data_IF_178348071171
#
_entry.id   IF_178348071171
#
_cell.length_a   1.000
_cell.length_b   1.000
_cell.length_c   1.000
_cell.angle_alpha   90.00
_cell.angle_beta   90.00
_cell.angle_gamma   90.00
#
_symmetry.space_group_name_H-M   'P 1'
#
loop_
_entity.id
_entity.type
_entity.pdbx_description
1 polymer ?
#
# COMPACT_ATOMS: atom_id res chain seq x y z
N UNK A 1 33.64 16.89 57.84
CA UNK A 1 33.82 16.78 59.37
C UNK A 1 32.23 16.90 60.25
N UNK A 2 31.91 15.18 59.70
CA UNK A 2 32.30 14.00 61.07
C UNK A 2 31.81 14.28 62.42
N UNK A 3 30.69 13.40 62.72
CA UNK A 3 29.86 12.84 63.51
C UNK A 3 29.51 13.87 65.19
N UNK A 4 28.19 14.16 65.24
CA UNK A 4 27.98 13.17 67.04
C UNK A 4 26.27 12.40 67.06
N UNK A 5 26.29 11.13 67.38
CA UNK A 5 24.96 10.79 68.00
C UNK A 5 24.67 10.98 69.04
N UNK A 6 23.37 10.83 69.26
CA UNK A 6 22.47 11.12 70.64
C UNK A 6 21.28 9.98 70.54
N UNK A 7 21.41 9.03 71.21
CA UNK A 7 20.24 7.56 71.36
C UNK A 7 19.03 8.48 72.47
N UNK A 8 18.02 7.94 71.97
CA UNK A 8 17.09 7.72 73.34
C UNK A 8 15.93 6.97 72.98
N UNK A 9 15.99 5.45 73.79
CA UNK A 9 15.40 4.15 73.77
C UNK A 9 13.94 4.55 73.74
N UNK A 10 13.22 4.21 72.94
CA UNK A 10 11.75 3.69 73.96
C UNK A 10 11.54 2.78 73.37
N UNK A 11 10.79 1.81 74.01
CA UNK A 11 10.66 0.11 74.22
C UNK A 11 9.11 -0.08 73.80
N UNK A 12 8.65 -1.39 73.14
CA UNK A 12 7.62 -2.42 73.48
C UNK A 12 6.75 -1.69 72.26
N UNK A 13 6.18 -2.44 71.22
CA UNK A 13 5.20 -4.13 71.61
C UNK A 13 5.14 -4.64 70.52
N UNK A 14 5.56 -6.08 70.77
CA UNK A 14 4.93 -6.91 69.03
C UNK A 14 3.09 -7.21 68.82
N UNK A 15 2.76 -6.65 67.76
CA UNK A 15 1.40 -7.76 67.81
C UNK A 15 1.63 -8.53 66.43
N UNK A 16 1.69 -9.41 65.78
CA UNK A 16 1.95 -10.10 64.63
C UNK A 16 0.35 -9.81 63.83
N UNK A 17 0.91 -9.01 62.71
CA UNK A 17 -0.24 -9.45 61.76
C UNK A 17 0.22 -10.10 60.53
N UNK A 18 -0.30 -11.63 60.19
CA UNK A 18 -0.39 -12.23 59.16
C UNK A 18 -1.45 -12.02 58.49
N UNK A 19 -0.65 -11.14 57.35
CA UNK A 19 -1.67 -10.19 56.38
C UNK A 19 -1.69 -11.86 54.92
N UNK A 20 -2.82 -12.03 54.72
CA UNK A 20 -2.89 -13.24 53.87
C UNK A 20 -3.09 -12.59 52.49
N UNK A 21 -2.35 -12.54 51.70
CA UNK A 21 -1.87 -12.30 50.15
C UNK A 21 -3.43 -12.83 49.47
N UNK A 22 -4.29 -12.57 49.50
CA UNK A 22 -5.69 -12.83 48.20
C UNK A 22 -4.91 -12.42 47.17
N UNK A 23 -4.18 -13.34 46.07
CA UNK A 23 -3.70 -12.86 44.99
C UNK A 23 -4.99 -13.06 44.14
N UNK A 24 -6.25 -12.34 43.82
CA UNK A 24 -6.94 -12.51 43.22
C UNK A 24 -6.29 -12.90 41.48
N UNK A 25 -6.68 -13.53 41.51
CA UNK A 25 -6.26 -14.14 39.77
C UNK A 25 -7.09 -13.70 38.25
N UNK A 26 -6.68 -12.38 38.48
CA UNK A 26 -6.73 -12.05 37.13
C UNK A 26 -6.56 -13.07 36.14
N UNK A 27 -7.28 -14.03 35.57
CA UNK A 27 -7.26 -15.26 34.35
C UNK A 27 -7.83 -14.33 32.83
N UNK A 28 -6.25 -13.18 32.35
CA UNK A 28 -5.50 -13.40 31.48
C UNK A 28 -6.17 -14.21 30.42
N UNK A 29 -7.08 -14.13 29.64
CA UNK A 29 -7.58 -15.14 28.75
C UNK A 29 -6.32 -14.45 27.67
N UNK A 30 -5.83 -15.65 27.27
CA UNK A 30 -5.33 -15.01 25.68
C UNK A 30 -6.19 -14.60 24.42
N UNK A 31 -6.35 -13.24 24.11
CA UNK A 31 -7.18 -12.77 23.21
C UNK A 31 -6.51 -13.67 22.07
N UNK A 32 -7.36 -14.11 21.41
CA UNK A 32 -6.68 -14.96 20.35
C UNK A 32 -7.00 -14.09 18.82
N UNK A 33 -5.38 -13.35 18.59
CA UNK A 33 -5.73 -12.53 17.37
C UNK A 33 -5.81 -13.60 16.51
N UNK A 34 -7.56 -13.58 16.12
CA UNK A 34 -7.73 -14.23 14.86
C UNK A 34 -6.64 -13.34 13.78
N UNK A 35 -5.96 -13.61 12.61
CA UNK A 35 -5.59 -13.51 11.58
C UNK A 35 -6.76 -13.12 10.95
N UNK A 36 -6.92 -12.48 10.77
CA UNK A 36 -8.05 -11.56 9.36
C UNK A 36 -8.16 -12.51 8.28
N UNK A 37 -9.03 -12.83 8.10
CA UNK A 37 -9.16 -13.84 6.88
C UNK A 37 -8.26 -13.39 5.27
N UNK A 38 -7.78 -14.32 4.92
CA UNK A 38 -6.88 -13.40 3.84
C UNK A 38 -7.76 -13.61 2.39
N UNK A 39 -7.75 -11.91 1.72
CA UNK A 39 -8.58 -11.84 0.47
C UNK A 39 -8.21 -12.21 -0.44
N UNK A 40 -8.79 -12.88 -1.62
CA UNK A 40 -8.53 -13.17 -2.73
C UNK A 40 -8.15 -12.38 -3.65
N UNK A 41 -8.31 -11.52 -3.37
CA UNK A 41 -7.56 -10.20 -4.36
C UNK A 41 -7.06 -8.70 -3.30
N UNK A 42 -6.04 -8.38 -3.64
CA UNK A 42 -5.56 -7.15 -2.92
C UNK A 42 -5.30 -6.16 -3.94
N UNK A 43 -5.83 -4.88 -3.93
CA UNK A 43 -5.14 -3.78 -4.87
C UNK A 43 -4.42 -3.05 -4.23
N UNK A 44 -3.31 -2.83 -4.42
CA UNK A 44 -2.26 -2.07 -3.65
C UNK A 44 -1.83 -0.58 -4.79
N UNK A 45 -2.27 0.61 -4.24
CA UNK A 45 -2.21 1.73 -5.01
C UNK A 45 -1.92 2.94 -4.30
N UNK A 46 -0.95 3.34 -5.03
CA UNK A 46 -0.12 4.34 -4.67
C UNK A 46 -1.10 5.80 -5.61
N UNK A 47 -1.20 6.79 -4.77
CA UNK A 47 -2.05 8.22 -5.20
C UNK A 47 -1.29 9.43 -5.65
N UNK A 48 -1.72 10.27 -6.30
CA UNK A 48 -1.61 11.29 -6.69
C UNK A 48 -0.72 12.16 -5.94
N UNK A 49 -0.11 13.02 -6.27
CA UNK A 49 0.58 14.61 -5.82
C UNK A 49 -0.07 15.29 -5.03
N UNK A 50 0.02 14.85 -3.86
CA UNK A 50 -0.48 16.27 -2.88
C UNK A 50 -1.74 15.48 -2.41
N UNK A 51 -2.16 14.61 -2.95
CA UNK A 51 -3.50 13.91 -2.37
C UNK A 51 -3.43 13.69 -0.96
N UNK A 52 -4.09 13.76 0.32
CA UNK A 52 -4.47 12.67 1.39
C UNK A 52 -4.12 11.85 1.49
N UNK A 53 -3.82 10.90 2.54
CA UNK A 53 -3.92 9.46 2.58
C UNK A 53 -4.79 8.90 2.20
N UNK A 54 -4.60 7.98 1.61
CA UNK A 54 -5.91 6.82 1.25
C UNK A 54 -5.36 6.25 -0.52
N UNK A 55 -6.56 6.00 -1.18
CA UNK A 55 -6.49 5.70 -1.90
C UNK A 55 -6.59 6.96 -3.38
N UNK A 56 -6.80 8.39 -3.00
CA UNK A 56 -7.16 9.44 -3.85
C UNK A 56 -8.31 9.00 -4.88
N UNK A 57 -8.42 9.93 -5.73
CA UNK A 57 -9.67 10.42 -6.62
C UNK A 57 -9.58 9.12 -7.64
N UNK A 58 -8.37 8.45 -8.20
CA UNK A 58 -8.55 7.29 -8.84
C UNK A 58 -8.69 5.95 -8.04
N UNK A 59 -7.78 5.99 -7.23
CA UNK A 59 -7.69 4.75 -6.47
C UNK A 59 -9.02 4.18 -5.89
N UNK A 60 -9.85 4.94 -5.05
CA UNK A 60 -11.16 4.86 -4.50
C UNK A 60 -11.86 4.25 -5.72
N UNK A 61 -12.60 4.85 -6.32
CA UNK A 61 -13.60 4.24 -7.38
C UNK A 61 -12.97 3.17 -8.34
N UNK A 62 -11.58 3.19 -8.65
CA UNK A 62 -10.77 1.69 -9.15
C UNK A 62 -10.98 0.65 -8.11
N UNK A 63 -10.75 0.76 -6.68
CA UNK A 63 -11.60 -0.43 -5.63
C UNK A 63 -12.73 -0.97 -5.71
N UNK A 64 -13.69 0.19 -5.48
CA UNK A 64 -15.21 -0.07 -5.82
C UNK A 64 -14.96 -0.84 -6.95
N UNK A 65 -15.29 -0.53 -8.05
CA UNK A 65 -15.34 -0.93 -9.45
C UNK A 65 -14.94 -2.65 -9.88
N UNK A 66 -13.45 -2.69 -9.24
CA UNK A 66 -12.86 -4.23 -9.18
C UNK A 66 -13.65 -5.49 -8.15
N UNK A 67 -13.97 -4.71 -7.17
CA UNK A 67 -15.39 -5.38 -5.94
C UNK A 67 -16.10 -5.51 -6.75
N UNK A 68 -16.69 -4.60 -7.56
CA UNK A 68 -18.17 -5.06 -8.36
C UNK A 68 -18.02 -5.86 -9.21
N UNK A 69 -16.87 -5.97 -9.86
CA UNK A 69 -16.69 -6.62 -10.92
C UNK A 69 -16.13 -8.13 -11.08
N UNK A 70 -15.83 -8.60 -9.39
CA UNK A 70 -15.61 -9.94 -8.62
C UNK A 70 -16.36 -10.17 -8.38
N UNK A 71 -17.94 -11.36 -8.46
CA UNK A 71 -18.31 -11.32 -7.55
C UNK A 71 -18.00 -12.61 -7.05
N UNK A 72 -18.32 -13.06 -5.97
CA UNK A 72 -17.98 -14.03 -4.94
C UNK A 72 -16.54 -14.36 -4.80
N UNK A 73 -15.82 -13.12 -4.54
CA UNK A 73 -14.42 -13.20 -4.29
C UNK A 73 -14.27 -11.57 -3.22
N UNK A 74 -13.13 -11.67 -2.43
CA UNK A 74 -12.97 -11.08 -1.37
C UNK A 74 -11.68 -10.50 -2.31
N UNK A 75 -12.18 -8.34 -1.92
CA UNK A 75 -11.16 -8.21 -2.27
C UNK A 75 -10.94 -6.82 -1.18
N UNK A 76 -9.54 -7.10 -0.87
CA UNK A 76 -8.91 -5.93 -0.11
C UNK A 76 -8.17 -4.99 -0.72
N UNK A 77 -7.47 -3.55 -0.20
CA UNK A 77 -7.06 -3.00 -0.95
C UNK A 77 -6.23 -1.86 0.02
N UNK A 78 -4.89 -1.81 -0.38
CA UNK A 78 -4.11 -0.86 0.70
C UNK A 78 -3.71 0.01 -0.12
N UNK A 79 -3.67 1.32 0.65
CA UNK A 79 -3.40 2.94 -0.37
C UNK A 79 -1.94 2.97 0.66
N UNK A 80 -1.04 2.84 -0.77
CA UNK A 80 0.81 2.74 -0.29
C UNK A 80 0.80 3.74 0.68
N UNK A 81 1.41 3.71 1.64
CA UNK A 81 1.81 4.72 2.46
C UNK A 81 3.18 5.72 2.86
N UNK A 82 3.05 6.72 1.56
CA UNK A 82 3.88 7.29 1.48
C UNK A 82 3.31 9.17 1.31
N UNK A 83 4.45 10.17 1.36
CA UNK A 83 4.28 11.32 0.98
C UNK A 83 3.29 11.87 0.15
N UNK A 84 4.09 11.28 -0.92
CA UNK A 84 2.95 11.95 -2.32
C UNK A 84 3.27 13.38 -2.37
N UNK A 85 4.64 13.84 -1.73
CA UNK A 85 5.24 15.57 -2.01
C UNK A 85 4.81 15.72 -2.87
N UNK A 86 4.76 17.28 -3.08
CA UNK A 86 4.80 18.18 -4.57
C UNK A 86 6.13 18.04 -4.98
N UNK A 87 7.42 18.03 -4.39
CA UNK A 87 8.74 18.09 -4.53
C UNK A 87 8.91 16.70 -5.82
N UNK A 88 8.05 15.83 -5.72
CA UNK A 88 8.32 14.56 -6.38
C UNK A 88 9.33 13.58 -5.71
N UNK A 89 9.99 13.46 -4.60
CA UNK A 89 11.12 12.89 -4.11
C UNK A 89 10.47 11.47 -3.63
N UNK A 90 9.17 11.53 -3.35
CA UNK A 90 8.46 10.78 -2.53
C UNK A 90 8.13 9.35 -3.03
N UNK A 91 8.27 9.18 -4.94
CA UNK A 91 8.21 7.62 -5.01
C UNK A 91 8.96 6.41 -5.31
N UNK A 92 10.21 7.20 -5.18
CA UNK A 92 11.06 5.62 -4.18
C UNK A 92 10.63 4.83 -2.72
N UNK A 93 10.32 6.28 -2.31
CA UNK A 93 10.17 5.57 -0.52
C UNK A 93 9.02 5.02 -0.63
N UNK A 94 7.80 5.13 -1.56
CA UNK A 94 5.91 4.58 -2.32
C UNK A 94 6.48 3.20 -2.70
N UNK A 95 7.72 3.34 -3.57
CA UNK A 95 7.48 1.81 -4.01
C UNK A 95 8.07 0.83 -3.43
N UNK A 96 9.49 1.25 -2.62
CA UNK A 96 9.46 -0.01 -0.99
C UNK A 96 8.31 0.18 -0.22
N UNK A 97 7.41 0.98 0.10
CA UNK A 97 5.97 0.74 0.69
C UNK A 97 5.45 -0.26 0.12
N UNK A 98 5.34 -0.19 -1.19
CA UNK A 98 4.26 -0.97 -2.20
C UNK A 98 4.96 -2.41 -2.18
N UNK A 99 6.06 -2.82 -2.17
CA UNK A 99 6.82 -4.14 -2.15
C UNK A 99 6.96 -4.50 -1.02
N UNK A 100 6.73 -3.72 0.11
CA UNK A 100 6.78 -4.22 1.56
C UNK A 100 5.27 -5.01 1.25
N UNK A 101 4.22 -4.06 1.25
CA UNK A 101 3.31 -4.66 1.62
C UNK A 101 2.83 -5.86 0.28
N UNK A 102 3.10 -6.09 -1.08
CA UNK A 102 3.20 -7.04 -1.61
C UNK A 102 4.00 -8.47 -0.65
N UNK A 103 5.06 -8.02 -0.38
CA UNK A 103 5.79 -9.16 0.00
C UNK A 103 5.28 -9.70 1.65
N UNK A 104 4.70 -8.76 2.47
CA UNK A 104 4.09 -8.96 3.73
C UNK A 104 3.28 -10.18 3.33
N UNK A 105 1.73 -9.54 2.41
CA UNK A 105 0.68 -10.16 1.90
C UNK A 105 0.65 -11.40 1.61
N UNK A 106 2.18 -11.41 1.02
CA UNK A 106 2.73 -12.62 0.13
C UNK A 106 2.72 -13.84 1.24
N UNK A 107 3.93 -13.19 2.03
CA UNK A 107 4.05 -14.74 3.59
C UNK A 107 3.14 -14.95 3.63
N UNK A 108 2.21 -13.85 4.41
CA UNK A 108 1.15 -14.00 5.38
C UNK A 108 0.00 -14.89 4.65
N UNK A 109 -0.52 -14.64 3.18
CA UNK A 109 -1.80 -14.93 2.76
C UNK A 109 -1.46 -15.07 1.45
N UNK A 110 -0.78 -16.88 1.42
CA UNK A 110 0.08 -17.52 -0.05
C UNK A 110 -0.89 -17.70 -1.30
N UNK A 111 -1.87 -17.47 -1.21
CA UNK A 111 -3.09 -17.29 -2.43
C UNK A 111 -3.39 -16.23 -2.56
N UNK A 112 -3.18 -15.25 -1.99
CA UNK A 112 -3.92 -13.70 -2.70
C UNK A 112 -3.04 -13.24 -3.62
N UNK A 113 -4.00 -12.85 -5.02
CA UNK A 113 -3.64 -12.35 -6.07
C UNK A 113 -3.42 -10.84 -6.32
N UNK A 114 -2.58 -10.29 -6.86
CA UNK A 114 -2.28 -8.74 -6.63
C UNK A 114 -2.76 -7.55 -7.54
N UNK A 115 -3.41 -6.97 -7.88
CA UNK A 115 -3.23 -5.83 -8.45
C UNK A 115 -2.82 -4.49 -7.93
N UNK A 116 -2.21 -3.85 -9.01
CA UNK A 116 -1.10 -2.88 -8.85
C UNK A 116 -1.68 -1.35 -9.53
N UNK A 117 -1.71 -0.46 -8.66
CA UNK A 117 -2.02 0.74 -9.69
C UNK A 117 -1.02 2.36 -8.84
N UNK A 118 -1.74 2.85 -9.39
CA UNK A 118 -1.02 4.43 -9.58
C UNK A 118 -1.38 5.29 -10.39
N UNK A 119 -1.82 6.52 -9.88
CA UNK A 119 -1.57 7.76 -10.38
C UNK A 119 -0.28 8.87 -9.85
N UNK A 120 -0.59 9.40 -11.57
CA UNK A 120 0.54 10.64 -11.46
C UNK A 120 1.89 10.09 -10.89
N UNK A 121 2.21 10.86 -9.97
CA UNK A 121 3.34 10.18 -9.23
C UNK A 121 3.27 8.89 -8.46
N UNK A 122 2.39 8.51 -8.23
CA UNK A 122 2.00 6.94 -7.49
C UNK A 122 1.93 5.89 -8.86
N UNK A 123 1.92 6.72 -10.36
CA UNK A 123 2.13 5.94 -11.33
C UNK A 123 3.49 5.17 -11.88
N UNK A 124 5.03 6.27 -11.08
CA UNK A 124 6.44 6.07 -10.78
C UNK A 124 6.61 5.41 -10.03
N UNK A 125 5.90 5.44 -8.63
CA UNK A 125 5.79 4.35 -7.70
C UNK A 125 6.01 2.97 -8.02
N UNK A 126 4.59 2.44 -8.84
CA UNK A 126 4.54 1.60 -9.30
C UNK A 126 5.19 0.67 -10.41
N UNK A 127 5.71 2.20 -11.22
CA UNK A 127 7.07 1.51 -11.99
C UNK A 127 8.63 0.77 -11.70
N UNK A 128 8.64 2.18 -10.37
CA UNK A 128 9.84 1.33 -9.91
C UNK A 128 9.60 0.18 -8.91
N UNK A 129 8.64 -0.41 -8.34
CA UNK A 129 8.51 -1.27 -7.55
C UNK A 129 8.11 -2.34 -8.83
N UNK A 130 8.01 -1.95 -9.74
CA UNK A 130 7.40 -3.16 -11.06
C UNK A 130 9.52 -3.42 -11.40
N UNK A 131 10.12 -2.29 -10.93
CA UNK A 131 12.14 -2.98 -11.50
C UNK A 131 12.16 -1.66 -12.62
N UNK A 132 11.35 -1.12 -13.12
CA UNK A 132 11.09 0.10 -14.47
C UNK A 132 12.16 1.12 -13.35
N UNK A 133 13.16 1.43 -14.04
CA UNK A 133 14.11 3.05 -13.92
C UNK A 133 13.25 3.72 -14.27
N UNK A 134 13.05 5.23 -13.58
CA UNK A 134 12.43 6.13 -13.75
C UNK A 134 13.24 7.03 -12.84
N UNK A 135 12.83 8.62 -13.52
CA UNK A 135 13.46 10.23 -13.06
C UNK A 135 13.02 10.33 -11.61
N UNK A 136 11.83 9.56 -10.88
CA UNK A 136 11.65 9.67 -9.55
C UNK A 136 11.75 9.21 -8.71
N UNK A 137 13.30 8.41 -8.43
CA UNK A 137 13.81 7.62 -7.76
C UNK A 137 13.48 6.70 -7.57
N UNK A 138 14.56 6.19 -6.84
CA UNK A 138 14.82 4.32 -6.63
C UNK A 138 13.68 3.82 -5.36
N UNK A 139 13.54 3.02 -5.18
CA UNK A 139 13.28 2.05 -3.89
C UNK A 139 13.39 0.83 -4.19
N UNK A 140 12.44 0.19 -3.31
CA UNK A 140 12.62 -1.85 -3.71
C UNK A 140 11.89 -2.31 -3.93
N UNK A 141 11.82 -3.41 -5.30
CA UNK A 141 11.60 -3.67 -6.08
C UNK A 141 10.82 -5.22 -5.84
N UNK A 142 9.43 -5.84 -6.24
CA UNK A 142 8.56 -6.85 -6.03
C UNK A 142 9.45 -7.86 -6.48
N UNK A 143 10.18 -8.99 -5.59
CA UNK A 143 10.41 -9.96 -5.84
C UNK A 143 9.96 -10.75 -7.14
N UNK A 144 10.61 -11.49 -8.50
CA UNK A 144 10.89 -12.14 -9.61
C UNK A 144 9.45 -12.90 -9.03
N UNK A 145 9.84 -13.59 -8.06
CA UNK A 145 8.63 -15.24 -7.82
C UNK A 145 7.52 -14.36 -7.53
N UNK A 146 7.11 -13.31 -7.24
CA UNK A 146 5.99 -12.95 -6.69
C UNK A 146 5.20 -11.93 -8.22
N UNK A 147 5.97 -12.14 -8.88
CA UNK A 147 5.49 -11.01 -9.90
C UNK A 147 4.27 -12.58 -10.79
N UNK A 148 4.21 -13.90 -10.79
CA UNK A 148 3.08 -14.37 -11.36
C UNK A 148 1.78 -14.45 -10.28
N UNK A 149 1.89 -13.78 -9.49
CA UNK A 149 0.63 -13.08 -8.23
C UNK A 149 0.50 -11.84 -8.65
N UNK A 150 1.29 -10.80 -9.08
CA UNK A 150 0.26 -9.62 -9.66
C UNK A 150 -0.04 -10.22 -11.27
N UNK A 151 -1.61 -10.08 -11.34
CA UNK A 151 -2.15 -10.26 -12.29
C UNK A 151 -2.58 -9.23 -12.78
N UNK A 152 -2.84 -7.98 -12.51
CA UNK A 152 -2.90 -6.64 -13.38
C UNK A 152 -2.27 -5.72 -12.76
N UNK A 153 -1.91 -4.24 -13.48
CA UNK A 153 -0.95 -3.84 -13.07
C UNK A 153 -1.98 -2.50 -13.77
N UNK A 154 -2.62 -1.46 -13.51
CA UNK A 154 -3.95 -0.10 -13.45
C UNK A 154 -2.90 1.31 -13.60
N UNK A 155 -2.76 1.81 -14.27
CA UNK A 155 -2.15 3.02 -14.24
C UNK A 155 -2.40 4.47 -14.98
N UNK A 156 -2.88 5.62 -14.08
CA UNK A 156 -3.54 6.84 -14.83
C UNK A 156 -2.54 7.63 -15.05
N UNK A 157 -2.12 8.10 -16.18
CA UNK A 157 -1.44 9.74 -16.12
C UNK A 157 0.24 9.42 -15.67
N UNK A 158 0.82 8.22 -16.43
CA UNK A 158 2.12 7.55 -16.02
C UNK A 158 3.15 8.83 -16.31
N UNK A 159 4.10 9.42 -15.60
CA UNK A 159 5.42 9.88 -16.20
C UNK A 159 5.95 9.47 -17.19
N UNK A 160 6.43 7.78 -17.02
CA UNK A 160 7.26 6.88 -17.43
C UNK A 160 6.92 7.39 -18.97
N UNK A 161 5.91 8.00 -19.52
CA UNK A 161 5.43 8.21 -21.05
C UNK A 161 6.61 9.54 -21.30
N UNK A 162 7.06 10.11 -20.61
CA UNK A 162 7.86 10.85 -20.64
C UNK A 162 9.32 10.72 -20.85
N UNK A 163 9.66 9.56 -20.85
CA UNK A 163 11.04 8.85 -21.93
C UNK A 163 10.36 8.43 -22.62
N UNK A 164 9.43 8.25 -23.07
CA UNK A 164 8.98 7.36 -24.44
C UNK A 164 8.60 6.27 -24.64
N UNK A 165 8.38 5.57 -23.05
CA UNK A 165 8.02 4.15 -22.25
C UNK A 165 6.86 3.90 -21.91
N UNK A 166 6.71 2.95 -21.64
CA UNK A 166 5.50 2.25 -21.28
C UNK A 166 5.79 1.46 -20.24
N UNK A 167 4.87 0.47 -19.17
CA UNK A 167 5.28 -0.66 -18.66
C UNK A 167 5.09 -1.56 -19.58
N UNK A 168 4.33 -1.57 -20.71
CA UNK A 168 4.52 -2.41 -21.55
C UNK A 168 5.68 -2.86 -22.38
N UNK A 169 6.00 -1.58 -22.94
CA UNK A 169 7.89 -1.75 -23.49
C UNK A 169 8.70 -1.74 -22.37
N UNK A 170 8.57 -1.23 -21.64
CA UNK A 170 9.97 -1.24 -20.34
C UNK A 170 9.77 -2.47 -19.33
N UNK A 171 8.82 -3.28 -19.45
CA UNK A 171 8.78 -4.69 -18.23
C UNK A 171 8.68 -5.78 -19.16
N UNK A 172 8.93 -6.82 -19.65
CA UNK A 172 8.77 -8.48 -20.34
C UNK A 172 7.69 -9.24 -19.34
N UNK A 173 8.28 -8.88 -18.09
CA UNK A 173 7.46 -9.65 -17.00
C UNK A 173 5.97 -9.18 -16.40
N UNK A 174 6.09 -7.53 -16.43
CA UNK A 174 4.75 -6.91 -16.55
C UNK A 174 3.97 -6.02 -17.12
N UNK A 175 4.71 -6.10 -18.34
CA UNK A 175 4.12 -5.29 -19.46
C UNK A 175 2.91 -6.03 -20.19
N UNK A 176 2.91 -7.82 -19.90
CA UNK A 176 1.55 -8.02 -21.03
C UNK A 176 0.71 -8.36 -19.85
N UNK A 177 0.47 -7.73 -18.62
CA UNK A 177 -0.37 -7.32 -17.76
C UNK A 177 -0.73 -5.74 -17.43
N UNK A 178 -0.38 -5.33 -18.18
CA UNK A 178 -0.13 -3.36 -17.45
C UNK A 178 -1.63 -2.87 -18.53
N UNK A 179 -2.22 -2.43 -17.87
CA UNK A 179 -2.85 -1.09 -18.73
C UNK A 179 -3.17 0.17 -18.09
N UNK A 180 -2.09 1.15 -19.58
CA UNK A 180 -1.79 2.36 -18.84
C UNK A 180 -3.04 3.08 -19.58
N UNK A 181 -3.70 4.65 -18.46
CA UNK A 181 -4.21 5.59 -19.54
C UNK A 181 -3.59 6.66 -19.58
N UNK A 182 -3.86 7.69 -20.53
CA UNK A 182 -3.30 8.73 -20.75
C UNK A 182 -4.26 9.62 -21.61
N UNK A 183 -4.92 10.63 -21.06
CA UNK A 183 -5.79 11.14 -21.52
C UNK A 183 -5.33 12.28 -22.63
N UNK A 184 -5.58 12.46 -23.72
CA UNK A 184 -5.49 13.37 -24.93
C UNK A 184 -4.89 14.81 -23.80
N UNK A 185 -3.80 15.75 -24.23
CA UNK A 185 -3.65 16.72 -23.57
C UNK A 185 -2.85 16.73 -22.37
N UNK A 186 -2.67 15.54 -21.74
CA UNK A 186 -2.24 15.28 -20.29
C UNK A 186 -0.72 15.71 -20.70
N UNK A 187 -0.17 16.81 -20.06
CA UNK A 187 1.20 16.60 -20.05
C UNK A 187 2.25 15.85 -19.03
N UNK A 188 1.60 15.31 -18.39
CA UNK A 188 2.06 13.95 -17.41
C UNK A 188 2.62 13.43 -18.76
N UNK A 189 1.79 12.77 -19.27
CA UNK A 189 1.78 11.86 -20.30
C UNK A 189 2.99 12.13 -21.01
N UNK A 190 3.43 13.37 -21.04
CA UNK A 190 3.87 14.04 -22.25
C UNK A 190 3.52 14.06 -23.66
N UNK A 191 2.46 14.46 -23.56
CA UNK A 191 1.04 14.74 -24.45
C UNK A 191 0.39 15.80 -24.24
N UNK A 192 0.99 17.20 -24.67
CA UNK A 192 0.19 18.33 -24.88
C UNK A 192 0.79 19.47 -23.63
N UNK A 193 -0.22 19.90 -22.71
CA UNK A 193 -0.56 21.16 -21.97
C UNK A 193 -1.70 21.49 -21.08
N UNK A 194 -2.76 20.24 -21.24
CA UNK A 194 -3.82 20.40 -20.16
C UNK A 194 -4.08 19.64 -19.61
N UNK A 195 -3.85 20.33 -18.17
CA UNK A 195 -3.74 19.79 -17.11
C UNK A 195 -4.81 19.33 -16.44
N UNK A 196 -6.27 19.99 -16.85
CA UNK A 196 -7.55 19.38 -16.81
C UNK A 196 -8.02 17.80 -17.17
N UNK A 197 -7.18 16.93 -18.73
CA UNK A 197 -6.94 16.11 -19.07
C UNK A 197 -6.43 15.17 -17.65
N UNK A 198 -5.56 15.54 -17.25
CA UNK A 198 -4.51 15.20 -16.31
C UNK A 198 -5.34 14.68 -15.20
N UNK A 199 -6.15 15.60 -14.73
CA UNK A 199 -7.16 15.41 -13.26
C UNK A 199 -8.53 14.76 -13.31
N UNK A 200 -8.84 14.31 -14.87
CA UNK A 200 -10.35 13.96 -15.23
C UNK A 200 -10.14 12.22 -15.33
N UNK A 201 -9.04 11.35 -14.92
CA UNK A 201 -9.09 9.88 -14.98
C UNK A 201 -10.25 9.47 -14.43
N UNK A 202 -10.40 9.99 -13.25
CA UNK A 202 -12.48 9.41 -12.64
C UNK A 202 -13.63 9.80 -12.71
N UNK A 203 -13.72 10.73 -14.12
CA UNK A 203 -14.60 11.24 -14.67
C UNK A 203 -15.28 10.69 -16.19
N UNK A 204 -14.16 9.98 -16.42
CA UNK A 204 -14.29 10.13 -18.46
C UNK A 204 -14.20 8.03 -18.53
N UNK A 205 -14.63 7.39 -18.12
CA UNK A 205 -14.52 6.42 -17.69
C UNK A 205 -13.59 5.24 -17.83
N UNK A 206 -12.27 5.82 -17.93
CA UNK A 206 -11.03 5.22 -17.25
C UNK A 206 -10.63 4.01 -16.12
N UNK A 207 -11.35 4.58 -15.50
CA UNK A 207 -11.29 4.05 -14.01
C UNK A 207 -12.14 2.69 -14.58
N UNK A 208 -13.40 2.62 -14.77
CA UNK A 208 -14.21 1.49 -15.34
C UNK A 208 -13.35 0.79 -16.16
N UNK A 209 -12.65 1.16 -17.41
CA UNK A 209 -11.82 0.65 -18.09
C UNK A 209 -10.82 -0.61 -17.49
N UNK A 210 -10.53 0.49 -16.48
CA UNK A 210 -8.86 -0.29 -15.28
C UNK A 210 -9.37 -1.41 -15.31
N UNK A 211 -10.93 -1.34 -14.24
CA UNK A 211 -11.30 -2.27 -13.01
C UNK A 211 -11.76 -3.58 -14.07
N UNK A 212 -12.74 -3.48 -14.76
CA UNK A 212 -12.73 -4.57 -16.22
C UNK A 212 -11.40 -5.51 -16.44
N UNK A 213 -10.61 -4.75 -16.87
CA UNK A 213 -9.33 -4.69 -17.22
C UNK A 213 -8.83 -5.99 -16.23
N UNK A 214 -7.98 -5.25 -14.60
CA UNK A 214 -8.08 -5.86 -13.35
C UNK A 214 -8.81 -7.21 -13.18
N UNK A 215 -10.14 -6.94 -13.53
CA UNK A 215 -11.01 -8.04 -12.45
C UNK A 215 -11.06 -9.48 -14.33
N UNK A 216 -10.77 -9.28 -15.27
CA UNK A 216 -10.98 -10.34 -16.46
C UNK A 216 -9.33 -10.89 -16.39
N UNK A 217 -8.35 -9.99 -15.65
CA UNK A 217 -7.13 -10.89 -15.45
C UNK A 217 -7.02 -11.76 -14.60
N UNK A 218 -7.57 -11.26 -12.89
CA UNK A 218 -7.56 -12.27 -12.00
C UNK A 218 -8.57 -13.35 -12.53
N UNK A 219 -9.52 -13.08 -12.86
CA UNK A 219 -10.57 -13.97 -13.72
C UNK A 219 -9.92 -15.40 -14.51
N UNK A 220 -8.48 -14.99 -15.21
CA UNK A 220 -7.76 -16.18 -16.21
C UNK A 220 -6.82 -16.83 -15.05
N UNK A 221 -6.59 -16.74 -14.05
CA UNK A 221 -5.27 -17.51 -13.56
C UNK A 221 -4.49 -16.75 -13.08
#
# INVERSE_FOLDING_TARGET
>A
MSHRASRRRRVLVSLAGVGVLSAAGLSLLPSMASAAPCSDVEVVFARGTGEAPGLGITGTPLVKDIKSALPGRTVASYAVDYAANFAQTSAGPGATDMTEEVESTAANCPRTSFVLGGYSQGGSVTDIALGIRTQLGTGRTIPQGLAARVKAVVVFGNPLRLSGRTIASASDLFGPKAKEFCNTGDPVCGNGRNGAAHLTYHLNGSVDDGARFAAERIARG
#
